data_IF_511069243756
#
_entry.id   IF_511069243756
#
_cell.length_a   1.000
_cell.length_b   1.000
_cell.length_c   1.000
_cell.angle_alpha   90.00
_cell.angle_beta   90.00
_cell.angle_gamma   90.00
#
_symmetry.space_group_name_H-M   'P 1'
#
loop_
_entity.id
_entity.type
_entity.pdbx_description
1 polymer ?
#
# COMPACT_ATOMS: atom_id res chain seq x y z
N UNK A 1 13.44 21.05 30.55
CA UNK A 1 13.27 21.03 29.18
C UNK A 1 13.61 19.36 29.31
N UNK A 2 12.20 18.36 29.33
CA UNK A 2 12.75 16.93 29.28
C UNK A 2 13.28 16.74 27.10
N UNK A 3 14.57 15.98 27.40
CA UNK A 3 14.96 15.54 26.58
C UNK A 3 13.59 14.40 25.79
N UNK A 4 13.13 15.18 24.18
CA UNK A 4 11.77 14.76 23.45
C UNK A 4 12.65 13.31 23.49
N UNK A 5 11.82 12.25 22.63
CA UNK A 5 11.91 10.98 22.47
C UNK A 5 12.45 11.44 21.71
N UNK A 6 13.63 10.66 20.63
CA UNK A 6 13.61 11.03 19.15
C UNK A 6 13.62 9.64 18.84
N UNK A 7 13.24 9.25 17.34
CA UNK A 7 13.61 8.28 16.60
C UNK A 7 14.39 8.23 15.05
N UNK A 8 15.54 7.31 15.19
CA UNK A 8 16.17 7.45 13.73
C UNK A 8 15.35 7.43 12.41
N UNK A 9 14.41 6.84 12.44
CA UNK A 9 13.11 7.24 11.15
C UNK A 9 11.69 7.04 11.92
N UNK A 10 11.30 8.19 11.03
CA UNK A 10 9.81 8.55 11.36
C UNK A 10 9.12 8.24 10.00
N UNK A 11 8.10 7.57 9.56
CA UNK A 11 6.93 6.95 8.53
C UNK A 11 5.82 7.55 8.91
N UNK A 12 5.43 8.90 7.73
CA UNK A 12 4.08 9.22 8.06
C UNK A 12 3.21 8.13 7.00
N UNK A 13 2.04 7.90 7.38
CA UNK A 13 1.30 7.01 6.70
C UNK A 13 1.76 5.66 6.93
N UNK A 14 1.01 4.64 7.79
CA UNK A 14 0.63 3.37 7.82
C UNK A 14 0.20 2.31 6.40
N UNK A 15 0.19 3.23 5.44
CA UNK A 15 -0.16 2.71 3.77
C UNK A 15 0.34 1.45 3.65
N UNK A 16 0.79 1.13 2.33
CA UNK A 16 1.28 -0.06 1.65
C UNK A 16 2.35 -0.12 1.96
N UNK A 17 3.49 1.34 1.49
CA UNK A 17 4.78 1.31 1.67
C UNK A 17 4.87 1.39 3.13
N UNK A 18 4.43 2.49 3.91
CA UNK A 18 4.95 2.59 5.06
C UNK A 18 4.65 1.09 6.06
N UNK A 19 4.04 -0.38 5.78
CA UNK A 19 3.82 -0.96 6.58
C UNK A 19 5.16 -1.79 6.08
N UNK A 20 5.64 -1.74 4.96
CA UNK A 20 6.52 -2.42 4.41
C UNK A 20 7.96 -1.96 5.14
N UNK A 21 8.36 -0.47 4.99
CA UNK A 21 9.25 0.25 5.37
C UNK A 21 9.32 0.11 7.03
N UNK A 22 8.44 0.01 7.43
CA UNK A 22 8.39 -0.26 9.30
C UNK A 22 8.88 -1.64 9.57
N UNK A 23 8.17 -2.28 8.67
CA UNK A 23 8.55 -3.90 9.11
C UNK A 23 10.71 -3.75 8.90
N UNK A 24 10.87 -3.32 7.78
CA UNK A 24 12.55 -3.83 6.86
C UNK A 24 12.99 -3.01 7.74
N UNK A 25 12.95 -1.14 8.10
CA UNK A 25 14.10 -0.25 9.21
C UNK A 25 13.94 -0.91 10.61
N UNK A 26 12.89 -1.86 11.17
CA UNK A 26 12.84 -2.16 12.54
C UNK A 26 13.68 -3.50 12.48
N UNK A 27 13.81 -4.20 11.60
CA UNK A 27 14.22 -6.04 11.72
C UNK A 27 15.60 -6.03 12.44
N UNK A 28 16.49 -5.74 12.05
CA UNK A 28 17.62 -5.37 12.45
C UNK A 28 17.97 -4.91 14.09
N UNK A 29 17.01 -4.59 15.02
CA UNK A 29 16.77 -4.06 16.36
C UNK A 29 17.27 -2.54 16.49
N UNK A 30 18.56 -1.93 15.64
CA UNK A 30 19.15 -1.41 15.38
C UNK A 30 18.97 0.10 15.47
N UNK A 31 17.61 0.27 14.92
CA UNK A 31 17.25 1.97 14.39
C UNK A 31 15.67 1.27 15.25
N UNK A 32 15.15 2.66 15.71
CA UNK A 32 14.08 3.14 16.90
C UNK A 32 12.71 4.22 15.55
N UNK A 33 12.02 3.50 15.21
CA UNK A 33 11.41 3.68 14.21
C UNK A 33 10.00 4.40 14.70
N UNK A 34 9.34 5.07 14.03
CA UNK A 34 8.46 5.51 14.51
C UNK A 34 6.98 5.83 13.45
N UNK A 35 6.03 5.19 13.66
CA UNK A 35 5.31 5.40 11.86
C UNK A 35 3.88 5.96 12.97
N UNK A 36 3.47 7.09 12.06
CA UNK A 36 2.24 7.61 12.21
C UNK A 36 1.22 7.84 11.47
N UNK A 37 -0.03 7.22 11.75
CA UNK A 37 -1.02 6.72 10.72
C UNK A 37 -2.42 7.58 11.39
N UNK A 38 -2.61 8.68 10.38
CA UNK A 38 -4.11 9.17 10.70
C UNK A 38 -5.37 8.62 10.97
N UNK A 39 -5.29 7.13 10.80
CA UNK A 39 -6.61 6.49 10.81
C UNK A 39 -6.45 5.80 12.33
N UNK A 40 -7.72 4.93 12.10
CA UNK A 40 -7.69 3.77 13.66
C UNK A 40 -6.63 2.56 12.68
N UNK A 41 -6.89 1.78 14.47
CA UNK A 41 -6.29 0.51 13.78
C UNK A 41 -7.32 -0.46 12.94
N UNK A 42 -7.21 -1.54 12.02
CA UNK A 42 -7.69 -2.01 10.84
C UNK A 42 -8.47 -3.21 11.33
N UNK A 43 -9.11 -3.08 12.78
CA UNK A 43 -9.87 -3.73 13.64
C UNK A 43 -11.47 -3.98 12.70
N UNK A 44 -11.70 -3.25 12.19
CA UNK A 44 -13.12 -3.65 11.54
C UNK A 44 -13.23 -4.98 10.70
N UNK A 45 -14.01 -5.29 10.93
CA UNK A 45 -14.39 -7.12 10.40
C UNK A 45 -14.39 -6.63 8.71
N UNK A 46 -15.24 -5.69 8.60
CA UNK A 46 -15.58 -5.61 6.65
C UNK A 46 -14.18 -5.21 6.31
N UNK A 47 -12.86 -4.97 6.75
CA UNK A 47 -11.71 -4.78 6.50
C UNK A 47 -10.83 -6.22 6.21
N UNK A 48 -11.38 -7.45 7.02
CA UNK A 48 -10.84 -8.60 7.16
C UNK A 48 -11.47 -9.55 5.98
N UNK A 49 -12.71 -9.40 5.97
CA UNK A 49 -13.79 -9.99 5.37
C UNK A 49 -13.08 -9.88 3.35
N UNK A 50 -13.12 -10.60 2.42
CA UNK A 50 -13.21 -10.23 1.11
C UNK A 50 -14.63 -9.66 0.45
N UNK A 51 -15.61 -10.55 1.02
CA UNK A 51 -17.21 -10.09 0.62
C UNK A 51 -17.13 -8.35 1.09
N UNK A 52 -16.56 -8.14 2.40
CA UNK A 52 -16.77 -6.66 2.55
C UNK A 52 -16.36 -5.72 2.38
N UNK A 53 -15.39 -6.28 1.56
CA UNK A 53 -14.65 -4.54 0.35
C UNK A 53 -15.33 -3.50 -0.07
N UNK A 54 -16.71 -3.54 -0.39
CA UNK A 54 -17.73 -3.10 -0.69
C UNK A 54 -18.34 -1.67 0.43
N UNK A 55 -18.53 -2.63 1.57
CA UNK A 55 -18.96 -1.89 2.90
C UNK A 55 -17.45 -1.19 3.49
N UNK A 56 -16.32 -2.01 3.68
CA UNK A 56 -15.07 -1.22 4.20
C UNK A 56 -14.80 0.15 3.17
N UNK A 57 -14.85 0.69 1.86
CA UNK A 57 -14.15 1.78 1.41
C UNK A 57 -15.34 2.91 1.51
N UNK A 58 -16.66 2.40 1.70
CA UNK A 58 -17.58 3.30 1.69
C UNK A 58 -17.32 3.82 3.30
N UNK A 59 -16.93 3.31 4.18
CA UNK A 59 -17.03 3.61 5.82
C UNK A 59 -15.91 4.94 5.63
N UNK A 60 -16.88 6.43 6.63
CA UNK A 60 -15.98 7.27 6.54
C UNK A 60 -15.48 7.07 7.72
N UNK A 61 -15.34 6.45 8.66
CA UNK A 61 -14.36 5.92 9.50
C UNK A 61 -12.93 5.59 9.56
N UNK A 62 -12.62 4.98 8.51
CA UNK A 62 -11.63 4.21 7.62
C UNK A 62 -11.52 4.33 5.86
N UNK A 63 -11.83 5.83 5.66
CA UNK A 63 -11.96 6.41 4.40
C UNK A 63 -11.91 7.69 4.62
N UNK A 64 -10.81 8.55 3.75
CA UNK A 64 -10.43 10.17 3.56
C UNK A 64 -11.84 10.77 3.13
N UNK A 65 -12.63 9.73 2.19
CA UNK A 65 -14.13 10.16 1.47
C UNK A 65 -13.64 11.18 0.25
N UNK A 66 -12.68 11.20 0.00
CA UNK A 66 -12.25 12.42 -1.37
C UNK A 66 -13.26 12.31 -2.78
N UNK A 67 -13.74 13.56 -2.82
CA UNK A 67 -14.30 13.69 -4.39
C UNK A 67 -13.38 14.61 -5.34
N UNK A 68 -13.01 14.72 -6.70
CA UNK A 68 -13.17 15.73 -7.55
C UNK A 68 -13.74 16.82 -7.41
N UNK A 69 -13.16 17.97 -7.59
CA UNK A 69 -14.23 18.98 -8.23
C UNK A 69 -15.08 18.37 -9.61
N UNK A 70 -16.27 19.11 -9.44
CA UNK A 70 -16.80 19.44 -10.48
C UNK A 70 -16.09 18.55 -11.90
N UNK A 71 -16.59 18.01 -12.79
CA UNK A 71 -15.86 17.47 -14.32
C UNK A 71 -16.66 17.98 -15.16
N UNK A 72 -16.43 18.98 -16.31
CA UNK A 72 -17.51 19.37 -16.66
C UNK A 72 -17.40 18.01 -17.83
N UNK A 73 -16.54 17.64 -18.15
CA UNK A 73 -16.96 16.66 -19.30
C UNK A 73 -17.09 15.42 -19.10
N UNK A 74 -17.69 14.85 -17.40
CA UNK A 74 -18.72 14.11 -16.69
C UNK A 74 -20.13 15.02 -16.47
N UNK A 75 -20.49 16.17 -17.12
CA UNK A 75 -21.61 16.65 -16.95
C UNK A 75 -21.60 17.13 -15.47
N UNK A 76 -20.55 18.04 -14.89
CA UNK A 76 -20.46 18.41 -13.60
C UNK A 76 -20.50 17.22 -12.87
N UNK A 77 -20.22 16.34 -12.92
CA UNK A 77 -20.18 15.44 -11.44
C UNK A 77 -18.84 15.32 -10.85
N UNK A 78 -18.90 15.21 -9.28
CA UNK A 78 -17.90 14.82 -8.92
C UNK A 78 -17.43 13.52 -8.42
N UNK A 79 -16.41 12.60 -8.47
CA UNK A 79 -16.05 11.75 -9.06
C UNK A 79 -15.34 11.17 -7.18
N UNK A 80 -16.67 10.61 -6.78
CA UNK A 80 -15.63 9.47 -5.41
C UNK A 80 -14.45 9.00 -5.67
N UNK A 81 -13.36 9.14 -4.68
CA UNK A 81 -12.14 8.88 -4.50
C UNK A 81 -12.06 8.53 -3.69
N UNK A 82 -12.10 7.10 -3.14
CA UNK A 82 -11.41 6.30 -2.15
C UNK A 82 -10.14 6.14 -1.80
N UNK A 83 -9.64 6.59 -0.05
CA UNK A 83 -8.36 6.16 0.10
C UNK A 83 -8.75 6.19 1.27
N UNK A 84 -7.45 4.92 1.74
CA UNK A 84 -7.64 4.28 3.34
C UNK A 84 -7.27 5.39 4.43
N UNK A 85 -7.75 5.54 5.23
CA UNK A 85 -7.44 6.41 6.44
C UNK A 85 -7.53 5.57 7.42
N UNK A 86 -6.65 4.73 7.74
CA UNK A 86 -6.63 3.17 8.53
C UNK A 86 -5.22 2.23 8.27
N UNK A 87 -4.50 1.85 9.46
CA UNK A 87 -3.55 1.20 9.31
C UNK A 87 -3.73 0.01 8.41
N UNK A 88 -2.73 0.06 7.57
CA UNK A 88 -2.41 -0.64 6.08
C UNK A 88 -3.10 0.30 4.87
N UNK A 89 -3.50 1.61 5.30
CA UNK A 89 -4.18 2.42 4.09
C UNK A 89 -5.08 2.30 3.28
N UNK A 90 -4.33 2.20 1.95
CA UNK A 90 -5.97 1.98 0.97
C UNK A 90 -5.71 0.41 0.59
N UNK A 91 -4.97 -0.83 1.27
CA UNK A 91 -4.57 -1.95 1.35
C UNK A 91 -5.62 -2.39 1.99
N UNK A 92 -5.99 -2.10 3.01
CA UNK A 92 -7.15 -2.43 3.95
C UNK A 92 -8.43 -2.10 3.54
N UNK A 93 -9.14 -1.20 2.44
CA UNK A 93 -9.71 -1.25 2.02
C UNK A 93 -10.34 -1.53 0.02
N UNK A 94 -9.60 -1.32 -0.38
CA UNK A 94 -9.40 -2.20 -2.09
C UNK A 94 -10.18 -3.22 -2.39
N UNK A 95 -10.44 -3.44 -3.50
CA UNK A 95 -11.11 -5.10 -3.97
C UNK A 95 -10.21 -6.20 -4.37
N UNK A 96 -8.72 -5.67 -3.38
CA UNK A 96 -8.01 -6.89 -3.28
C UNK A 96 -6.79 -7.05 -4.99
N UNK A 97 -7.35 -6.77 -5.81
CA UNK A 97 -6.70 -7.79 -7.11
C UNK A 97 -5.33 -7.18 -6.95
N UNK A 98 -4.44 -8.22 -7.32
CA UNK A 98 -3.12 -7.86 -7.41
C UNK A 98 -2.87 -8.07 -8.45
N UNK A 99 -2.00 -7.42 -9.19
CA UNK A 99 -1.88 -7.29 -10.57
C UNK A 99 -0.51 -6.16 -10.49
N UNK A 100 0.66 -6.64 -11.37
CA UNK A 100 1.87 -5.68 -11.53
C UNK A 100 1.76 -5.01 -12.30
N UNK A 101 2.70 -3.69 -12.51
CA UNK A 101 2.96 -3.13 -13.73
C UNK A 101 3.62 -4.27 -14.89
N UNK A 102 3.32 -3.81 -16.05
CA UNK A 102 4.15 -4.59 -17.17
C UNK A 102 5.53 -4.76 -16.86
N UNK A 103 6.90 -5.45 -17.56
CA UNK A 103 7.61 -5.34 -17.90
C UNK A 103 8.48 -3.98 -18.88
N UNK A 104 7.66 -3.47 -19.50
CA UNK A 104 7.73 -2.70 -20.83
C UNK A 104 8.24 -1.08 -19.95
N UNK A 105 7.20 -0.76 -18.45
CA UNK A 105 6.41 -0.06 -17.70
C UNK A 105 7.48 0.60 -16.91
N UNK A 106 8.86 -0.27 -16.52
CA UNK A 106 9.64 -0.29 -15.62
C UNK A 106 10.80 0.11 -16.46
N UNK A 107 10.92 -1.03 -17.73
CA UNK A 107 12.23 -0.54 -18.76
C UNK A 107 12.09 1.02 -19.34
N UNK A 108 10.93 1.61 -19.57
CA UNK A 108 10.78 2.71 -20.15
C UNK A 108 11.23 3.81 -18.92
N UNK A 109 10.74 3.21 -17.58
CA UNK A 109 11.34 4.07 -16.56
C UNK A 109 13.05 4.15 -16.49
N UNK A 110 13.71 2.89 -16.97
CA UNK A 110 15.06 3.01 -17.05
C UNK A 110 15.59 3.79 -18.53
N UNK A 111 14.88 3.82 -19.85
CA UNK A 111 15.66 4.07 -20.52
C UNK A 111 15.70 5.50 -21.19
N UNK A 112 14.11 6.09 -20.54
CA UNK A 112 13.50 7.29 -20.33
C UNK A 112 14.25 8.35 -19.71
N UNK A 113 14.35 8.18 -18.32
CA UNK A 113 14.06 8.55 -17.04
C UNK A 113 15.70 8.37 -16.43
N UNK A 114 15.89 7.68 -17.19
CA UNK A 114 17.67 7.10 -16.89
C UNK A 114 17.48 6.09 -15.36
N UNK A 115 16.60 5.73 -15.02
CA UNK A 115 16.76 5.23 -13.58
C UNK A 115 16.65 3.12 -13.69
N UNK A 116 18.35 3.74 -13.87
CA UNK A 116 18.57 1.83 -14.66
C UNK A 116 18.38 0.47 -13.35
N UNK A 117 18.17 1.31 -12.05
CA UNK A 117 17.99 0.53 -10.79
C UNK A 117 16.48 -0.31 -10.63
N UNK A 118 15.40 0.63 -12.07
CA UNK A 118 13.91 0.55 -11.94
C UNK A 118 13.58 -0.35 -13.26
N UNK A 119 14.59 -1.26 -13.89
CA UNK A 119 14.45 -2.26 -14.77
C UNK A 119 13.71 -3.36 -14.32
N UNK A 120 12.63 -3.90 -14.94
CA UNK A 120 11.74 -5.34 -14.71
C UNK A 120 12.85 -6.28 -13.87
N UNK A 121 13.90 -6.61 -14.87
CA UNK A 121 14.87 -7.52 -14.33
C UNK A 121 15.29 -7.28 -12.85
N UNK A 122 15.35 -6.01 -12.58
CA UNK A 122 16.22 -5.31 -11.21
C UNK A 122 14.74 -5.59 -10.12
N UNK A 123 13.52 -5.31 -10.86
CA UNK A 123 12.48 -5.36 -9.66
C UNK A 123 11.93 -6.64 -9.40
N UNK A 124 12.17 -7.08 -10.43
CA UNK A 124 11.35 -8.81 -10.33
C UNK A 124 11.73 -9.20 -9.31
N UNK A 125 12.89 -9.62 -8.60
CA UNK A 125 12.96 -10.00 -7.32
C UNK A 125 12.72 -9.92 -5.95
N UNK A 126 12.30 -8.28 -5.65
CA UNK A 126 11.73 -7.50 -5.14
C UNK A 126 10.41 -7.94 -5.05
N UNK A 127 9.55 -8.16 -6.11
CA UNK A 127 8.11 -8.56 -6.01
C UNK A 127 8.01 -9.86 -5.29
N UNK A 128 9.02 -10.69 -6.08
CA UNK A 128 8.52 -12.24 -5.32
C UNK A 128 9.23 -12.57 -4.19
N UNK A 129 9.87 -11.67 -3.39
CA UNK A 129 10.26 -11.66 -2.37
C UNK A 129 9.27 -11.09 -1.43
N UNK A 130 8.14 -10.34 -1.86
CA UNK A 130 6.75 -9.73 -1.39
C UNK A 130 6.17 -10.91 -1.03
N UNK A 131 6.07 -11.80 -2.22
CA UNK A 131 4.52 -12.42 -2.12
C UNK A 131 4.86 -13.72 -1.74
N UNK A 132 3.49 -14.54 -1.18
CA UNK A 132 3.55 -16.16 -1.40
C UNK A 132 2.37 -16.26 -2.26
N UNK A 133 2.32 -16.46 -3.57
CA UNK A 133 1.78 -17.24 -4.10
C UNK A 133 0.95 -18.95 -3.83
N UNK A 134 -0.06 -18.74 -4.54
CA UNK A 134 -0.77 -20.06 -4.25
C UNK A 134 -0.52 -21.15 -5.36
N UNK A 135 0.15 -20.09 -5.91
CA UNK A 135 0.22 -21.22 -7.91
C UNK A 135 1.75 -21.74 -7.50
N UNK A 136 2.11 -21.63 -6.36
CA UNK A 136 3.94 -21.93 -5.77
C UNK A 136 4.85 -20.90 -6.20
N UNK A 137 6.39 -21.14 -6.23
CA UNK A 137 7.27 -20.12 -6.81
C UNK A 137 7.58 -20.84 -8.07
N UNK A 138 7.82 -19.80 -8.60
CA UNK A 138 8.49 -19.89 -10.46
C UNK A 138 9.37 -18.70 -10.23
N UNK A 139 10.04 -18.68 -11.95
CA UNK A 139 10.27 -17.50 -12.66
C UNK A 139 10.02 -16.27 -12.31
N UNK A 140 8.97 -16.28 -12.40
CA UNK A 140 8.14 -15.09 -12.05
C UNK A 140 7.55 -14.91 -10.58
N UNK A 141 7.35 -15.66 -10.03
CA UNK A 141 6.20 -15.86 -8.56
C UNK A 141 7.25 -16.45 -7.04
N UNK A 142 6.81 -15.71 -6.21
CA UNK A 142 7.31 -15.52 -5.09
C UNK A 142 6.95 -16.85 -4.41
N UNK A 143 6.91 -17.52 -3.33
CA UNK A 143 6.46 -18.91 -2.72
C UNK A 143 6.62 -18.71 -1.13
N UNK A 144 7.15 -17.46 -0.60
CA UNK A 144 8.06 -17.57 1.10
C UNK A 144 7.38 -16.37 1.19
N UNK A 145 7.64 -15.35 0.54
CA UNK A 145 7.31 -13.78 1.39
C UNK A 145 5.82 -13.50 2.00
N UNK A 146 5.91 -12.61 2.53
CA UNK A 146 4.99 -11.86 3.57
C UNK A 146 3.68 -11.46 2.98
N UNK A 147 3.28 -10.94 1.69
CA UNK A 147 2.39 -11.12 1.43
C UNK A 147 1.62 -12.27 0.65
N UNK A 148 0.24 -12.94 1.19
CA UNK A 148 -0.36 -13.97 0.83
C UNK A 148 -1.24 -13.29 -1.07
N UNK A 149 -0.72 -13.99 -1.71
CA UNK A 149 -2.03 -14.18 -2.73
C UNK A 149 -2.34 -15.15 -3.55
N UNK A 150 -3.66 -15.22 -3.66
CA UNK A 150 -4.16 -16.27 -4.36
C UNK A 150 -5.30 -16.31 -5.38
N UNK A 151 -5.09 -17.38 -6.47
CA UNK A 151 -6.28 -17.31 -7.78
C UNK A 151 -7.72 -16.87 -6.95
N UNK A 152 -7.72 -17.52 -6.47
CA UNK A 152 -9.21 -17.61 -6.07
C UNK A 152 -10.29 -18.85 -6.70
N UNK A 153 -11.12 -19.10 -5.86
CA UNK A 153 -11.95 -19.89 -6.61
C UNK A 153 -13.17 -19.03 -7.29
N UNK A 154 -13.26 -19.50 -8.53
CA UNK A 154 -14.50 -18.76 -9.71
C UNK A 154 -15.38 -19.73 -10.16
N UNK A 155 -16.01 -20.38 -9.11
CA UNK A 155 -17.27 -21.40 -9.87
C UNK A 155 -18.33 -21.41 -10.27
N UNK A 156 -18.44 -20.12 -10.87
CA UNK A 156 -19.17 -19.32 -11.55
C UNK A 156 -19.70 -19.44 -13.49
N UNK A 157 -20.53 -20.36 -13.70
CA UNK A 157 -19.87 -20.75 -14.66
C UNK A 157 -20.15 -19.65 -15.86
N UNK A 158 -20.63 -18.25 -15.93
CA UNK A 158 -20.07 -17.32 -16.36
C UNK A 158 -18.85 -16.93 -16.43
N UNK A 159 -18.40 -17.04 -15.47
CA UNK A 159 -16.93 -16.32 -15.61
C UNK A 159 -16.08 -17.68 -16.82
N UNK A 160 -16.39 -18.40 -16.98
CA UNK A 160 -15.83 -19.44 -17.91
C UNK A 160 -16.45 -19.17 -19.25
N UNK A 161 -17.16 -18.78 -19.23
CA UNK A 161 -17.95 -18.48 -20.51
C UNK A 161 -17.15 -17.06 -21.25
N UNK A 162 -17.21 -15.80 -20.52
CA UNK A 162 -16.57 -14.61 -20.68
C UNK A 162 -15.21 -15.04 -20.97
N UNK A 163 -14.59 -15.74 -20.27
CA UNK A 163 -13.40 -15.79 -20.77
C UNK A 163 -12.96 -16.57 -22.09
N UNK A 164 -13.78 -17.63 -22.38
CA UNK A 164 -14.09 -18.64 -23.67
C UNK A 164 -14.39 -17.07 -24.91
N UNK A 165 -15.56 -16.52 -24.33
CA UNK A 165 -15.88 -15.16 -25.22
C UNK A 165 -14.74 -14.64 -25.37
N UNK A 166 -13.73 -13.51 -24.80
CA UNK A 166 -12.92 -13.26 -24.78
C UNK A 166 -11.75 -13.72 -25.58
N UNK A 167 -11.79 -14.78 -25.29
CA UNK A 167 -10.05 -15.69 -26.11
C UNK A 167 -10.66 -16.02 -27.75
N UNK A 168 -12.60 -15.85 -28.43
CA UNK A 168 -12.52 -16.60 -29.61
C UNK A 168 -12.55 -14.92 -30.04
N UNK A 169 -13.13 -13.76 -29.17
CA UNK A 169 -12.74 -12.50 -29.73
C UNK A 169 -11.52 -11.80 -30.12
N UNK A 170 -10.55 -12.65 -30.20
CA UNK A 170 -9.02 -12.17 -30.32
C UNK A 170 -8.63 -11.48 -29.40
N UNK A 171 -8.81 -11.31 -27.89
CA UNK A 171 -8.17 -10.93 -26.94
C UNK A 171 -7.32 -11.79 -26.17
N UNK A 172 -6.66 -13.12 -26.88
CA UNK A 172 -5.98 -14.15 -26.25
C UNK A 172 -6.32 -14.47 -24.73
N UNK A 173 -5.76 -15.24 -23.89
CA UNK A 173 -5.71 -15.71 -22.56
C UNK A 173 -4.69 -16.04 -22.21
N UNK A 174 -4.43 -15.99 -21.07
CA UNK A 174 -3.40 -16.04 -20.04
C UNK A 174 -3.78 -16.85 -18.85
N UNK A 175 -3.12 -17.46 -18.29
CA UNK A 175 -2.97 -18.22 -16.88
C UNK A 175 -2.78 -17.90 -15.64
N UNK A 176 -1.57 -16.60 -15.54
CA UNK A 176 -0.66 -16.13 -14.91
C UNK A 176 -1.03 -14.26 -15.49
N UNK A 177 -1.38 -13.71 -14.86
CA UNK A 177 -1.55 -12.14 -15.47
C UNK A 177 0.06 -11.36 -14.96
N UNK A 178 0.56 -12.26 -14.05
CA UNK A 178 1.88 -11.44 -13.34
C UNK A 178 2.88 -12.52 -13.71
N UNK A 179 3.08 -13.27 -14.50
CA UNK A 179 3.71 -14.26 -15.00
C UNK A 179 4.86 -13.96 -16.26
N UNK A 180 4.98 -15.00 -17.24
CA UNK A 180 5.53 -14.56 -18.19
C UNK A 180 5.08 -13.79 -19.52
N UNK A 181 3.85 -14.39 -19.50
CA UNK A 181 2.93 -13.71 -20.62
C UNK A 181 1.44 -12.76 -20.00
N UNK A 182 1.13 -12.16 -19.34
CA UNK A 182 0.71 -11.02 -18.74
C UNK A 182 -0.77 -11.09 -19.93
N UNK A 183 -0.57 -10.97 -21.18
CA UNK A 183 -1.78 -10.37 -21.93
C UNK A 183 -2.72 -11.19 -22.06
N UNK A 184 -4.17 -11.13 -22.25
CA UNK A 184 -5.10 -12.03 -22.47
C UNK A 184 -5.94 -11.99 -21.16
N UNK A 185 -7.33 -12.34 -21.64
CA UNK A 185 -8.39 -12.85 -20.67
C UNK A 185 -8.03 -13.77 -19.72
N UNK A 186 -7.98 -13.28 -18.63
CA UNK A 186 -7.85 -14.21 -17.35
C UNK A 186 -8.58 -14.09 -15.89
N UNK A 187 -8.38 -14.64 -14.81
CA UNK A 187 -8.42 -14.63 -13.71
C UNK A 187 -7.56 -13.84 -12.81
N UNK A 188 -7.98 -12.50 -12.16
CA UNK A 188 -7.46 -11.27 -11.44
C UNK A 188 -6.98 -12.55 -10.10
N UNK A 189 -5.72 -12.37 -9.96
CA UNK A 189 -5.08 -12.80 -8.38
C UNK A 189 -5.55 -11.94 -7.02
N UNK A 190 -5.58 -12.39 -6.03
CA UNK A 190 -5.82 -11.41 -5.32
C UNK A 190 -5.23 -11.50 -3.75
N UNK A 191 -5.09 -10.56 -3.15
CA UNK A 191 -4.36 -10.27 -2.27
C UNK A 191 -5.07 -11.05 -0.38
N UNK A 192 -5.23 -11.95 -0.58
CA UNK A 192 -5.80 -12.87 0.53
C UNK A 192 -4.92 -14.08 0.63
N UNK A 193 -5.37 -14.34 2.12
CA UNK A 193 -4.79 -15.69 2.90
C UNK A 193 -5.48 -16.62 3.16
N UNK A 194 -5.53 -17.44 3.19
CA UNK A 194 -6.76 -18.22 4.42
C UNK A 194 -8.48 -17.77 4.38
N UNK A 195 -8.65 -17.39 2.98
CA UNK A 195 -9.73 -16.52 3.06
C UNK A 195 -10.16 -15.42 3.57
N UNK A 196 -8.63 -15.01 3.84
CA UNK A 196 -9.42 -13.21 4.48
C UNK A 196 -8.53 -12.49 4.01
N UNK A 197 -8.48 -10.85 3.41
CA UNK A 197 -7.59 -10.19 3.05
C UNK A 197 -6.10 -10.07 3.66
N UNK A 198 -5.21 -10.02 2.95
CA UNK A 198 -3.85 -9.82 3.71
C UNK A 198 -3.84 -8.66 3.23
N UNK A 199 -3.81 -7.30 3.17
CA UNK A 199 -3.70 -6.23 3.33
C UNK A 199 -2.11 -6.32 4.08
N UNK A 200 -1.02 -4.92 3.91
CA UNK A 200 0.02 -4.63 3.71
C UNK A 200 0.28 -4.70 5.47
N UNK A 201 -0.74 -4.43 6.10
CA UNK A 201 -1.17 -4.01 7.66
C UNK A 201 -0.35 -5.83 8.01
N UNK A 202 -1.33 -6.44 7.10
CA UNK A 202 -1.10 -8.21 7.93
C UNK A 202 0.12 -8.37 7.84
N UNK A 203 0.42 -8.04 6.18
CA UNK A 203 1.71 -8.67 5.68
C UNK A 203 2.91 -8.38 6.34
N UNK A 204 2.79 -6.95 6.95
CA UNK A 204 4.33 -6.81 7.13
C UNK A 204 4.40 -5.92 8.69
N UNK A 205 3.13 -5.15 8.74
CA UNK A 205 3.34 -4.11 9.80
C UNK A 205 2.80 -4.91 11.70
N UNK A 206 1.55 -5.77 10.94
CA UNK A 206 1.68 -6.25 12.03
C UNK A 206 2.48 -7.19 12.93
N UNK A 207 3.29 -8.32 12.32
CA UNK A 207 4.66 -9.47 12.64
C UNK A 207 5.11 -8.92 13.38
N UNK A 208 5.52 -7.12 13.00
CA UNK A 208 6.67 -6.62 13.31
C UNK A 208 6.20 -5.68 14.69
N UNK A 209 4.72 -5.74 15.05
CA UNK A 209 4.54 -4.60 16.24
C UNK A 209 5.09 -5.15 17.89
N UNK A 210 5.38 -6.31 17.91
CA UNK A 210 6.25 -7.03 18.86
C UNK A 210 7.52 -6.17 19.52
N UNK A 211 8.14 -5.69 18.53
CA UNK A 211 9.78 -5.52 18.52
C UNK A 211 9.52 -4.32 19.34
N UNK A 212 10.38 -3.72 20.18
CA UNK A 212 10.79 -3.22 21.00
C UNK A 212 11.30 -1.63 20.69
N UNK A 213 11.80 -1.52 19.53
CA UNK A 213 12.14 -0.79 18.49
C UNK A 213 11.12 -0.02 17.43
N UNK A 214 10.23 -0.28 17.20
CA UNK A 214 9.03 0.15 16.30
C UNK A 214 7.82 0.93 17.42
N UNK A 215 7.70 1.66 16.81
CA UNK A 215 6.46 2.58 17.90
C UNK A 215 5.49 3.17 16.62
N UNK A 216 4.18 2.33 16.92
CA UNK A 216 3.05 2.83 15.99
C UNK A 216 1.88 3.97 16.71
N UNK A 217 2.28 5.00 16.12
CA UNK A 217 0.93 5.57 16.54
C UNK A 217 -0.15 5.81 15.54
N UNK A 218 -1.59 5.16 15.56
CA UNK A 218 -2.92 5.41 15.48
C UNK A 218 -3.75 6.46 15.87
N UNK A 219 -3.85 7.11 14.80
CA UNK A 219 -5.12 8.59 14.92
C UNK A 219 -4.45 9.95 15.20
N UNK A 220 -3.14 9.58 14.65
CA UNK A 220 -1.79 10.57 14.55
C UNK A 220 -1.69 11.55 13.24
N UNK A 221 -2.71 12.36 13.30
CA UNK A 221 -2.37 13.76 12.21
C UNK A 221 -1.41 14.09 11.61
N UNK A 222 -0.25 13.98 10.72
CA UNK A 222 0.69 14.47 10.55
C UNK A 222 0.40 16.09 10.07
N UNK A 223 0.67 16.90 10.58
CA UNK A 223 0.17 18.44 10.14
C UNK A 223 1.34 18.83 9.17
N UNK A 224 2.82 18.64 9.72
CA UNK A 224 3.33 19.57 8.32
C UNK A 224 4.72 18.64 9.07
N UNK A 225 5.64 18.79 7.90
CA UNK A 225 7.20 18.89 8.40
C UNK A 225 8.06 19.74 9.44
N UNK A 226 9.06 19.30 10.02
CA UNK A 226 9.93 20.32 10.43
C UNK A 226 10.86 20.11 9.80
N UNK A 227 11.66 21.36 8.83
CA UNK A 227 12.55 21.78 8.45
C UNK A 227 13.74 22.87 8.75
N UNK A 228 15.05 22.33 8.85
CA UNK A 228 15.79 23.33 9.31
C UNK A 228 16.84 23.32 8.15
N UNK A 229 16.87 24.43 7.69
CA UNK A 229 18.13 24.72 6.43
C UNK A 229 17.34 23.40 5.31
N UNK A 230 17.96 22.25 4.89
CA UNK A 230 17.80 21.74 3.56
C UNK A 230 17.55 20.08 4.08
N UNK A 231 17.23 20.42 5.19
CA UNK A 231 16.69 18.54 6.43
C UNK A 231 15.33 18.62 7.17
N UNK A 232 14.78 18.19 6.59
CA UNK A 232 13.31 17.09 7.32
C UNK A 232 13.93 16.46 8.60
N UNK A 233 14.08 17.66 9.66
CA UNK A 233 14.05 17.32 11.06
C UNK A 233 13.40 16.33 12.24
N UNK A 234 12.40 16.33 11.63
CA UNK A 234 11.13 16.08 12.65
C UNK A 234 9.69 16.59 11.65
N UNK A 235 8.55 16.20 12.44
CA UNK A 235 7.06 16.57 12.14
C UNK A 235 6.45 16.92 13.31
N UNK A 236 5.78 18.28 13.23
CA UNK A 236 4.21 18.32 13.98
C UNK A 236 3.06 17.45 13.67
N UNK A 237 2.58 16.75 14.47
CA UNK A 237 1.15 16.09 14.33
C UNK A 237 0.05 16.12 15.41
N UNK A 238 -1.15 16.25 15.32
CA UNK A 238 -2.01 15.96 15.97
C UNK A 238 -2.84 14.27 16.69
N UNK A 239 -2.51 14.46 17.82
CA UNK A 239 -3.26 13.43 18.20
C UNK A 239 -4.03 13.69 19.43
N UNK A 240 -5.91 12.97 19.37
CA UNK A 240 -6.83 13.54 20.61
C UNK A 240 -6.66 14.79 20.91
N UNK A 241 -6.48 15.70 19.86
CA UNK A 241 -6.73 17.11 19.84
C UNK A 241 -5.54 17.76 20.86
N UNK A 242 -4.25 16.97 20.57
CA UNK A 242 -2.97 17.61 21.57
C UNK A 242 -1.71 17.93 20.23
N UNK A 243 -1.45 18.61 20.17
CA UNK A 243 -0.17 18.74 18.83
C UNK A 243 0.94 18.44 19.41
N UNK A 244 1.46 17.57 19.11
CA UNK A 244 3.31 16.65 19.53
C UNK A 244 4.29 17.33 18.63
N UNK A 245 5.35 17.34 18.84
CA UNK A 245 6.52 17.61 17.61
C UNK A 245 7.17 16.29 17.97
N UNK A 246 8.08 15.44 17.17
CA UNK A 246 9.25 14.50 17.41
C UNK A 246 10.41 14.68 16.43
N UNK A 247 10.92 14.50 16.67
CA UNK A 247 12.39 14.75 15.78
C UNK A 247 12.50 13.27 15.43
N UNK A 248 13.25 13.27 14.02
CA UNK A 248 14.13 12.34 13.61
C UNK A 248 15.85 12.56 13.11
N UNK A 249 16.41 11.47 13.96
CA UNK A 249 17.88 11.59 13.53
C UNK A 249 18.65 11.17 12.29
N UNK A 250 17.81 10.31 11.43
CA UNK A 250 18.11 9.93 9.91
C UNK A 250 17.14 10.76 9.03
N UNK A 251 15.88 10.39 9.08
CA UNK A 251 15.28 10.42 8.03
C UNK A 251 13.34 10.57 8.42
N UNK A 252 12.90 11.39 7.95
CA UNK A 252 12.15 11.45 7.53
C UNK A 252 11.22 10.63 6.41
N UNK A 253 10.04 9.86 6.25
CA UNK A 253 9.22 9.23 4.65
C UNK A 253 8.48 9.64 5.20
N UNK A 254 8.05 10.31 3.54
CA UNK A 254 6.43 10.56 3.46
C UNK A 254 5.94 9.32 2.98
N UNK A 255 5.15 8.79 3.14
CA UNK A 255 4.70 7.08 2.77
C UNK A 255 2.52 7.19 3.02
N UNK A 256 2.49 9.10 3.08
CA UNK A 256 0.92 9.27 3.38
C UNK A 256 -0.04 9.00 1.33
N UNK A 257 0.25 8.55 0.88
CA UNK A 257 -0.05 8.17 -0.31
C UNK A 257 -0.15 9.69 -1.51
N UNK A 258 -0.22 9.31 -2.70
CA UNK A 258 -0.33 10.07 -3.99
C UNK A 258 -0.74 11.60 -3.59
N UNK A 259 -1.93 11.51 -2.99
CA UNK A 259 -2.39 12.89 -2.17
C UNK A 259 -2.56 13.75 -1.15
N UNK A 260 -2.23 13.08 -0.28
CA UNK A 260 -1.73 13.00 1.10
C UNK A 260 -0.06 13.35 1.23
N UNK A 261 0.70 13.04 0.60
CA UNK A 261 2.19 13.02 0.79
C UNK A 261 2.52 14.93 0.15
N UNK A 262 1.78 15.18 -1.29
CA UNK A 262 2.48 16.11 -1.82
C UNK A 262 1.67 17.38 -0.97
N UNK A 263 0.55 17.39 -0.55
CA UNK A 263 -0.23 17.94 0.54
C UNK A 263 0.43 17.99 1.86
N UNK A 264 1.14 17.30 2.36
CA UNK A 264 1.65 17.53 3.65
C UNK A 264 2.96 17.90 3.27
N UNK A 265 3.44 18.39 1.96
CA UNK A 265 4.58 19.01 1.77
C UNK A 265 4.22 20.45 1.09
N UNK A 266 3.64 21.00 0.86
CA UNK A 266 2.54 21.86 0.62
C UNK A 266 2.61 22.69 2.01
N UNK A 267 1.93 21.84 2.43
CA UNK A 267 1.54 22.55 3.98
C UNK A 267 2.95 23.20 4.82
N UNK A 268 4.76 22.20 4.37
CA UNK A 268 5.40 22.50 5.45
C UNK A 268 6.85 23.25 4.84
N UNK A 269 6.14 24.29 3.69
CA UNK A 269 6.92 25.61 3.05
C UNK A 269 7.56 25.62 1.72
#
# INVERSE_FOLDING_TARGET
MGQGISYDYIIIGAGSAGCVLANKLSADGRHRVLVLEAGPMDRHIMIHMPAGFYHAYKNPQINWNYSTEPEPELRDRRVFMPRGKVVGGSSSINGMVYMRGQPQDYDRWASELGLQDWRYANCLPYFKAGETSDRGASDWRGGDGPLGVTKGANDNPLYAAFLEAGARAGQGATDDPNGYNPEGVTWLDRTTRDGRRCSAAVAHLHPSLSRSNLTLESGAMVDRLVVSGNRASGVEYTQRGRSHRVEAEKEVILSGGAINSPQTLMLSG
#
